data_IF_788258896993
#
_entry.id   IF_788258896993
#
_cell.length_a   1.000
_cell.length_b   1.000
_cell.length_c   1.000
_cell.angle_alpha   90.00
_cell.angle_beta   90.00
_cell.angle_gamma   90.00
#
_symmetry.space_group_name_H-M   'P 1'
#
loop_
_entity.id
_entity.type
_entity.pdbx_description
1 polymer ?
#
# COMPACT_ATOMS: atom_id res chain seq x y z
N UNK A 1 39.59 20.99 -37.96
CA UNK A 1 40.22 19.68 -37.70
C UNK A 1 39.53 20.41 -36.13
N UNK A 2 38.74 19.09 -36.18
CA UNK A 2 37.89 18.97 -34.81
C UNK A 2 36.90 19.24 -34.40
N UNK A 3 35.47 19.99 -34.67
CA UNK A 3 34.29 20.21 -34.07
C UNK A 3 33.78 19.23 -32.98
N UNK A 4 34.46 19.83 -31.58
CA UNK A 4 34.43 18.71 -30.31
C UNK A 4 32.67 18.70 -29.99
N UNK A 5 31.96 17.98 -30.07
CA UNK A 5 30.43 17.73 -29.89
C UNK A 5 30.50 17.50 -28.11
N UNK A 6 30.03 19.08 -27.26
CA UNK A 6 29.72 18.85 -26.45
C UNK A 6 28.79 18.22 -25.71
N UNK A 7 28.59 16.67 -25.70
CA UNK A 7 27.44 16.16 -25.06
C UNK A 7 27.24 16.94 -23.59
N UNK A 8 26.18 17.98 -23.35
CA UNK A 8 25.37 18.37 -22.43
C UNK A 8 24.88 17.05 -22.07
N UNK A 9 24.99 16.21 -20.98
CA UNK A 9 24.32 15.41 -19.56
C UNK A 9 23.31 16.11 -18.96
N UNK A 10 22.75 16.50 -19.68
CA UNK A 10 21.47 17.07 -18.43
C UNK A 10 21.50 16.28 -17.24
N UNK A 11 21.56 16.20 -15.91
CA UNK A 11 21.60 15.57 -15.11
C UNK A 11 20.43 16.36 -14.35
N UNK A 12 19.10 15.54 -14.66
CA UNK A 12 18.00 16.68 -13.67
C UNK A 12 18.12 15.41 -12.56
N UNK A 13 18.17 16.33 -11.47
CA UNK A 13 18.12 15.92 -10.16
C UNK A 13 16.48 15.46 -10.03
N UNK A 14 15.91 14.33 -9.12
CA UNK A 14 14.64 13.86 -9.55
C UNK A 14 13.91 15.07 -8.87
N UNK A 15 12.62 15.66 -8.66
CA UNK A 15 11.94 15.94 -8.45
C UNK A 15 11.23 15.81 -7.08
N UNK A 16 11.01 16.56 -5.83
CA UNK A 16 10.97 16.26 -4.76
C UNK A 16 9.82 15.32 -4.07
N UNK A 17 9.64 14.47 -3.68
CA UNK A 17 8.34 13.56 -3.42
C UNK A 17 7.87 13.81 -2.28
N UNK A 18 7.00 14.42 -1.54
CA UNK A 18 6.20 14.60 -0.50
C UNK A 18 5.08 14.25 0.05
N UNK A 19 5.00 13.55 0.90
CA UNK A 19 3.89 12.57 1.47
C UNK A 19 3.12 13.82 2.16
N UNK A 20 1.77 13.40 1.62
CA UNK A 20 0.65 14.79 2.44
C UNK A 20 -0.27 13.68 2.97
N UNK A 21 -0.97 14.72 3.63
CA UNK A 21 -2.47 14.47 4.48
C UNK A 21 -2.40 13.28 5.41
N UNK A 22 -1.89 14.17 6.22
CA UNK A 22 -1.43 13.63 7.69
C UNK A 22 -2.78 13.71 8.84
N UNK A 23 -4.24 13.52 8.38
CA UNK A 23 -5.23 13.87 9.37
C UNK A 23 -5.71 12.71 9.75
N UNK A 24 -4.98 11.28 9.49
CA UNK A 24 -5.63 9.99 10.11
C UNK A 24 -4.16 9.33 10.56
N UNK A 25 -3.11 9.81 10.37
CA UNK A 25 -2.17 9.69 11.29
C UNK A 25 -2.30 9.23 12.57
N UNK A 26 -2.20 8.13 13.33
CA UNK A 26 -1.93 7.98 14.83
C UNK A 26 -0.38 7.77 15.47
N UNK A 27 -0.61 8.08 16.22
CA UNK A 27 0.84 7.34 17.52
C UNK A 27 0.99 6.16 17.47
N UNK A 28 1.67 5.36 17.21
CA UNK A 28 1.74 4.20 17.07
C UNK A 28 2.22 3.56 18.85
N UNK A 29 0.96 2.95 19.76
CA UNK A 29 1.42 2.58 21.18
C UNK A 29 0.86 1.05 21.12
N UNK A 30 1.96 0.18 21.63
CA UNK A 30 2.11 -1.07 21.87
C UNK A 30 0.71 -1.52 22.46
N UNK A 31 0.04 -2.14 21.75
CA UNK A 31 -1.42 -3.19 22.43
C UNK A 31 -2.55 -1.68 22.60
N UNK A 32 -2.54 -0.86 22.16
CA UNK A 32 -3.28 0.38 22.26
C UNK A 32 -4.60 -0.70 20.56
N UNK A 33 -5.71 -0.27 20.93
CA UNK A 33 -6.90 -0.54 20.07
C UNK A 33 -7.09 0.60 18.90
N UNK A 34 -6.73 0.54 17.73
CA UNK A 34 -6.82 1.42 16.82
C UNK A 34 -8.46 1.39 15.76
N UNK A 35 -8.98 2.18 15.46
CA UNK A 35 -10.41 2.24 14.66
C UNK A 35 -10.11 1.09 13.12
N UNK A 36 -10.68 0.52 13.16
CA UNK A 36 -10.34 -0.58 11.76
C UNK A 36 -11.47 0.24 10.57
N UNK A 37 -11.78 0.94 10.86
CA UNK A 37 -12.43 2.03 9.43
C UNK A 37 -11.43 2.85 8.72
N UNK A 38 -10.54 2.92 9.14
CA UNK A 38 -9.69 3.81 8.52
C UNK A 38 -9.05 3.38 7.12
N UNK A 39 -8.37 4.14 6.29
CA UNK A 39 -8.31 4.06 4.63
C UNK A 39 -9.53 3.44 3.80
N UNK A 40 -9.22 4.15 2.02
CA UNK A 40 -10.00 3.71 1.47
C UNK A 40 -10.11 2.41 1.14
N UNK A 41 -11.70 1.65 0.75
CA UNK A 41 -11.31 0.55 0.66
C UNK A 41 -10.35 -0.58 -0.37
N UNK A 42 -10.29 -0.51 -0.75
CA UNK A 42 -9.00 -1.04 -2.27
C UNK A 42 -7.67 -0.86 -1.95
N UNK A 43 -7.19 0.04 -0.43
CA UNK A 43 -6.08 -0.22 0.15
C UNK A 43 -6.28 -0.06 1.22
N UNK A 44 -7.18 -0.65 1.73
CA UNK A 44 -7.38 -1.63 3.21
C UNK A 44 -6.73 -2.83 3.32
N UNK A 45 -6.34 -3.40 4.37
CA UNK A 45 -4.91 -4.55 4.53
C UNK A 45 -5.74 -5.68 4.82
N UNK A 46 -6.00 -6.65 4.69
CA UNK A 46 -6.27 -7.71 5.25
C UNK A 46 -6.70 -8.22 6.63
N UNK A 47 -5.66 -7.23 7.85
CA UNK A 47 -5.81 -7.03 8.97
C UNK A 47 -7.35 -6.04 9.30
N UNK A 48 -7.10 -4.67 8.36
CA UNK A 48 -8.46 -3.91 8.42
C UNK A 48 -9.75 -4.65 8.05
N UNK A 49 -9.64 -5.98 7.22
CA UNK A 49 -10.42 -6.31 6.43
C UNK A 49 -11.50 -7.36 7.36
N UNK A 50 -10.90 -7.89 8.22
CA UNK A 50 -11.12 -9.19 9.05
C UNK A 50 -11.52 -7.87 10.77
N UNK A 51 -11.12 -6.99 10.51
CA UNK A 51 -11.52 -6.37 12.25
C UNK A 51 -10.91 -6.54 12.91
N UNK A 52 -9.03 -6.28 12.81
CA UNK A 52 -7.99 -6.90 13.65
C UNK A 52 -7.68 -5.32 14.20
N UNK A 53 -8.23 -5.48 15.35
CA UNK A 53 -8.18 -3.72 16.29
C UNK A 53 -6.56 -3.63 16.90
N UNK A 54 -5.63 -4.58 16.63
CA UNK A 54 -4.50 -4.31 17.04
C UNK A 54 -2.91 -4.70 16.16
N UNK A 55 -3.24 -3.85 15.04
CA UNK A 55 -2.78 -3.29 13.94
C UNK A 55 -1.77 -2.53 14.24
N UNK A 56 -0.68 -2.55 13.65
CA UNK A 56 1.03 -1.80 13.36
C UNK A 56 0.58 -1.43 12.54
N UNK A 57 2.48 -0.59 12.26
CA UNK A 57 2.52 -0.34 10.91
C UNK A 57 2.69 -0.83 9.65
N UNK A 58 2.32 -1.92 9.53
CA UNK A 58 2.39 -2.99 8.38
C UNK A 58 1.22 -2.48 7.53
N UNK A 59 0.05 -1.92 7.93
CA UNK A 59 -1.24 -0.88 7.31
C UNK A 59 -0.74 -0.45 6.28
N UNK A 60 0.33 0.13 6.77
CA UNK A 60 1.36 1.29 5.79
C UNK A 60 1.75 0.54 4.70
N UNK A 61 2.68 -0.35 4.62
CA UNK A 61 3.77 -0.73 4.25
C UNK A 61 2.26 -1.77 2.62
N UNK A 62 1.52 -2.22 3.40
CA UNK A 62 0.27 -2.96 2.43
C UNK A 62 0.29 -1.82 1.41
N UNK A 63 -0.65 -0.26 1.88
CA UNK A 63 -1.02 0.60 1.04
C UNK A 63 0.64 0.66 -0.23
N UNK A 64 1.78 0.77 0.53
CA UNK A 64 2.50 0.93 -0.51
C UNK A 64 2.81 0.24 -1.47
N UNK A 65 2.87 -1.38 -1.01
CA UNK A 65 2.62 -2.40 -1.73
C UNK A 65 1.48 -2.34 -2.94
N UNK A 66 0.28 -2.17 -2.05
CA UNK A 66 -0.49 -1.73 -3.36
C UNK A 66 -0.73 -0.94 -4.33
N UNK A 67 0.18 0.62 -4.00
CA UNK A 67 0.81 1.65 -5.05
C UNK A 67 1.58 0.92 -5.86
N UNK A 68 2.32 0.69 -5.55
CA UNK A 68 3.61 -0.03 -6.57
C UNK A 68 2.77 -1.29 -7.34
N UNK A 69 2.26 -2.45 -7.00
CA UNK A 69 1.55 -3.27 -7.82
C UNK A 69 0.83 -2.81 -8.68
N UNK A 70 -0.02 -1.07 -8.01
CA UNK A 70 -0.54 -0.83 -9.32
C UNK A 70 0.13 -0.21 -10.68
N UNK A 71 1.59 0.87 -10.18
CA UNK A 71 2.27 1.02 -11.09
C UNK A 71 3.39 -0.01 -11.74
N UNK A 72 3.64 -0.96 -11.24
CA UNK A 72 4.12 -2.40 -12.15
C UNK A 72 2.56 -2.95 -12.92
N UNK A 73 1.87 -2.99 -12.48
CA UNK A 73 0.68 -3.51 -13.82
C UNK A 73 0.02 -2.71 -14.38
N UNK A 74 0.37 -1.46 -14.65
CA UNK A 74 -0.61 -0.53 -14.61
C UNK A 74 -2.01 -0.38 -14.79
N UNK A 75 -2.37 -1.05 -13.39
CA UNK A 75 -4.00 -1.19 -12.98
C UNK A 75 -3.93 -0.93 -11.25
N UNK A 76 -4.70 0.31 -11.51
CA UNK A 76 -5.53 0.35 -10.59
C UNK A 76 -7.19 1.16 -10.59
N UNK A 77 -7.78 0.31 -9.21
CA UNK A 77 -6.81 -0.51 -7.93
C UNK A 77 -6.63 -1.80 -8.68
N UNK A 78 -5.64 -1.94 -7.69
CA UNK A 78 -5.16 -3.71 -8.18
C UNK A 78 -6.51 -4.47 -7.55
N UNK A 79 -6.80 -4.62 -6.17
CA UNK A 79 -7.65 -5.01 -6.24
C UNK A 79 -9.07 -4.32 -6.07
N UNK A 80 -10.13 -4.92 -6.63
CA UNK A 80 -11.28 -4.23 -6.70
C UNK A 80 -12.38 -4.90 -6.54
N UNK A 81 -12.69 -4.85 -4.70
CA UNK A 81 -13.70 -5.21 -4.06
C UNK A 81 -15.27 -4.72 -4.59
N UNK A 82 -16.63 -5.08 -4.09
CA UNK A 82 -17.57 -4.59 -4.15
C UNK A 82 -17.70 -4.24 -2.85
N UNK A 83 -16.92 -5.02 -1.81
CA UNK A 83 -17.78 -4.78 -0.59
C UNK A 83 -16.36 -5.32 0.25
N UNK A 84 -16.33 -5.32 1.47
CA UNK A 84 -15.26 -5.67 2.60
C UNK A 84 -14.70 -7.22 2.10
N UNK A 85 -15.92 -7.76 2.20
CA UNK A 85 -15.36 -9.34 1.75
C UNK A 85 -15.06 -9.62 0.68
N UNK A 86 -15.41 -9.03 -0.49
CA UNK A 86 -14.83 -9.63 -1.66
C UNK A 86 -13.80 -8.59 -2.08
N UNK A 87 -13.75 -7.46 -1.25
CA UNK A 87 -12.16 -6.93 -1.13
C UNK A 87 -11.27 -8.14 -0.76
N UNK A 88 -11.34 -8.56 0.49
CA UNK A 88 -10.80 -9.76 0.82
C UNK A 88 -10.19 -10.80 0.02
N UNK A 89 -11.45 -10.98 -0.47
CA UNK A 89 -11.76 -12.67 -1.13
C UNK A 89 -10.35 -11.83 -2.39
N UNK A 90 -10.88 -11.17 -3.19
CA UNK A 90 -9.26 -10.59 -4.16
C UNK A 90 -8.57 -11.01 -3.85
N UNK A 91 -7.86 -9.85 -2.55
CA UNK A 91 -6.41 -10.16 -2.39
C UNK A 91 -5.83 -11.50 -1.86
N UNK A 92 -6.42 -12.84 -1.09
CA UNK A 92 -6.40 -14.14 -0.93
C UNK A 92 -5.89 -14.59 -2.11
N UNK A 93 -7.15 -14.29 -3.23
CA UNK A 93 -7.27 -14.72 -4.52
C UNK A 93 -5.85 -14.40 -5.41
N UNK A 94 -4.88 -13.74 -4.92
CA UNK A 94 -3.67 -13.25 -5.51
C UNK A 94 -2.28 -13.60 -4.44
N UNK A 95 -2.70 -13.64 -3.09
CA UNK A 95 -1.19 -13.77 -2.13
C UNK A 95 -1.84 -15.45 -2.44
N UNK A 96 -2.48 -16.01 -2.40
CA UNK A 96 -3.11 -17.86 -1.63
C UNK A 96 -3.91 -17.51 -0.54
N UNK A 97 -4.27 -18.62 -0.10
CA UNK A 97 -4.89 -18.97 1.28
C UNK A 97 -3.68 -19.65 1.82
N UNK A 98 -3.05 -19.65 1.41
CA UNK A 98 -1.94 -20.79 2.44
C UNK A 98 -1.34 -19.69 3.75
N UNK A 99 -1.58 -18.46 3.25
CA UNK A 99 -0.74 -17.51 4.35
C UNK A 99 -1.37 -16.71 5.18
N UNK A 100 -2.82 -17.32 4.84
CA UNK A 100 -4.33 -16.21 5.65
C UNK A 100 -4.73 -17.29 7.00
N UNK A 101 -4.37 -18.69 6.06
CA UNK A 101 -4.51 -19.63 7.70
C UNK A 101 -3.54 -19.62 8.38
N UNK A 102 -2.22 -19.07 8.03
CA UNK A 102 -1.20 -18.78 9.26
C UNK A 102 -1.44 -17.70 10.28
N UNK A 103 -2.55 -16.71 10.17
CA UNK A 103 -2.81 -15.67 10.93
C UNK A 103 -3.79 -16.31 12.17
N UNK A 104 -4.73 -17.63 11.51
CA UNK A 104 -5.28 -18.28 12.67
C UNK A 104 -5.46 -18.97 13.37
N UNK A 105 -4.00 -19.30 13.77
CA UNK A 105 -3.06 -20.13 14.88
C UNK A 105 -2.30 -19.24 15.80
#
# INVERSE_FOLDING_TARGET
SSSSSTTTTTTTNPLPLMLIDLGLADFYLPRTRYNVRVASRHYKSPELLIGYEYYDYAIDLWGVGCILAGLLLRREPVFRGKDNLDQLSKIVSVLGTEELVVYDG
#
